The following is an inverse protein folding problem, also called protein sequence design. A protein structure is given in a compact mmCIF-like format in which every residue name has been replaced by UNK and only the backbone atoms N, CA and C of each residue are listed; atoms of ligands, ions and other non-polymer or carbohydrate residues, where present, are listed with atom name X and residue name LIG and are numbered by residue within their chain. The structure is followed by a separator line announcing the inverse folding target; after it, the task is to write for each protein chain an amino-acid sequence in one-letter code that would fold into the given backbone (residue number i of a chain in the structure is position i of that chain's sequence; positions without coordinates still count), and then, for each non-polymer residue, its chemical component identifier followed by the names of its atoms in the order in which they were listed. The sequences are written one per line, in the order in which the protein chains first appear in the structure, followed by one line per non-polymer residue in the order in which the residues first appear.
data_IF_585211580227
#
_entry.id   IF_585211580227
#
_cell.length_a   1.000
_cell.length_b   1.000
_cell.length_c   1.000
_cell.angle_alpha   90.00
_cell.angle_beta   90.00
_cell.angle_gamma   90.00
#
_symmetry.space_group_name_H-M   'P 1'
#
loop_
_entity.id
_entity.type
_entity.pdbx_description
1 polymer ?
#
# COMPACT_ATOMS: atom_id res chain seq x y z
N UNK A 1 12.82 -9.12 -59.09
CA UNK A 1 13.34 -8.39 -58.20
C UNK A 1 12.13 -7.87 -57.45
N UNK A 2 12.80 -7.75 -56.39
CA UNK A 2 11.94 -7.91 -54.72
C UNK A 2 10.78 -7.42 -54.70
N UNK A 3 9.81 -8.06 -54.40
CA UNK A 3 8.66 -8.06 -53.18
C UNK A 3 9.00 -9.01 -52.17
N UNK A 4 9.37 -8.48 -50.88
CA UNK A 4 9.52 -8.88 -49.88
C UNK A 4 9.39 -8.01 -48.84
N UNK A 5 8.07 -8.34 -47.58
CA UNK A 5 8.04 -7.14 -47.01
C UNK A 5 6.88 -6.22 -46.79
N UNK A 6 5.59 -7.04 -46.06
CA UNK A 6 4.21 -6.76 -45.50
C UNK A 6 4.07 -8.04 -44.96
N UNK A 7 4.28 -8.48 -44.15
CA UNK A 7 4.00 -9.87 -43.74
C UNK A 7 3.77 -9.59 -41.91
N UNK A 8 4.30 -8.48 -40.84
CA UNK A 8 4.83 -8.51 -39.96
C UNK A 8 3.59 -7.81 -38.81
N UNK A 9 2.81 -7.16 -39.32
CA UNK A 9 2.09 -5.89 -38.52
C UNK A 9 0.74 -6.19 -37.69
N UNK A 10 0.00 -7.63 -38.45
CA UNK A 10 -1.29 -8.30 -38.14
C UNK A 10 -1.48 -8.89 -37.14
N UNK A 11 -0.20 -9.49 -36.46
CA UNK A 11 -0.64 -10.49 -35.34
C UNK A 11 -0.52 -9.89 -33.72
N UNK A 12 -0.55 -8.70 -33.72
CA UNK A 12 0.03 -8.18 -32.42
C UNK A 12 -1.58 -7.44 -31.81
N UNK A 13 -2.70 -7.34 -32.62
CA UNK A 13 -3.94 -7.20 -31.39
C UNK A 13 -4.80 -8.03 -31.25
N UNK A 14 -4.06 -9.58 -32.41
CA UNK A 14 -5.42 -10.60 -31.91
C UNK A 14 -4.99 -11.63 -30.41
N UNK A 15 -3.65 -11.13 -30.20
CA UNK A 15 -3.23 -12.02 -28.71
C UNK A 15 -3.80 -11.33 -27.83
N UNK A 16 -4.06 -9.66 -27.50
CA UNK A 16 -4.29 -8.84 -26.77
C UNK A 16 -6.06 -8.77 -26.37
N UNK A 17 -6.80 -9.24 -27.66
CA UNK A 17 -7.94 -9.74 -27.51
C UNK A 17 -8.13 -10.97 -26.99
N UNK A 18 -7.48 -11.55 -27.00
CA UNK A 18 -7.79 -12.92 -26.87
C UNK A 18 -7.25 -13.18 -25.18
N UNK A 19 -6.59 -13.04 -24.42
CA UNK A 19 -6.10 -12.68 -23.59
C UNK A 19 -7.17 -11.85 -22.39
N UNK A 20 -7.89 -10.76 -23.17
CA UNK A 20 -9.19 -9.83 -22.16
C UNK A 20 -10.01 -10.51 -22.54
N UNK A 21 -10.33 -11.99 -23.20
CA UNK A 21 -11.73 -12.89 -23.34
C UNK A 21 -12.10 -13.85 -22.23
N UNK A 22 -10.97 -13.87 -21.19
CA UNK A 22 -10.75 -15.10 -20.57
C UNK A 22 -11.52 -14.55 -18.60
N UNK A 23 -11.41 -13.12 -19.15
CA UNK A 23 -12.34 -12.74 -17.41
C UNK A 23 -13.87 -12.75 -18.19
N UNK A 24 -13.89 -13.69 -16.82
CA UNK A 24 -16.10 -13.91 -16.67
C UNK A 24 -16.41 -12.64 -16.31
N UNK A 25 -17.43 -11.89 -17.82
CA UNK A 25 -17.80 -10.66 -17.24
C UNK A 25 -18.86 -10.95 -16.46
N UNK A 26 -19.33 -11.99 -15.82
CA UNK A 26 -20.40 -11.74 -14.86
C UNK A 26 -19.97 -12.39 -13.45
N UNK A 27 -18.56 -12.12 -13.16
CA UNK A 27 -18.00 -11.98 -11.20
C UNK A 27 -18.37 -10.70 -11.12
N UNK A 28 -19.59 -10.33 -10.29
CA UNK A 28 -19.92 -8.88 -9.19
C UNK A 28 -18.56 -8.85 -8.82
N UNK A 29 -18.12 -7.61 -8.70
CA UNK A 29 -17.09 -7.06 -7.95
C UNK A 29 -17.33 -7.14 -6.78
N UNK A 30 -16.27 -7.86 -6.33
CA UNK A 30 -16.45 -8.06 -4.58
C UNK A 30 -14.96 -8.09 -3.99
N UNK A 31 -15.30 -7.48 -2.68
CA UNK A 31 -13.99 -6.97 -1.86
C UNK A 31 -12.85 -8.06 -1.63
N UNK A 32 -11.98 -7.47 -2.13
CA UNK A 32 -10.54 -8.29 -1.97
C UNK A 32 -9.61 -7.57 -1.27
N UNK A 33 -8.64 -8.50 -1.13
CA UNK A 33 -6.97 -8.44 -0.22
C UNK A 33 -5.86 -7.98 -1.34
N UNK A 34 -5.33 -7.54 -1.22
CA UNK A 34 -3.56 -7.21 -1.97
C UNK A 34 -2.93 -7.28 -0.63
N UNK A 35 -1.83 -8.50 -1.14
CA UNK A 35 -0.37 -8.42 -0.20
C UNK A 35 0.26 -7.09 -0.78
N UNK A 36 0.75 -6.35 -0.18
CA UNK A 36 1.42 -4.82 -0.66
C UNK A 36 2.89 -5.07 -0.18
N UNK A 37 3.10 -6.06 0.89
CA UNK A 37 4.67 -6.28 1.38
C UNK A 37 4.39 -7.59 2.41
N UNK A 38 5.67 -8.37 2.26
CA UNK A 38 5.40 -9.77 2.84
C UNK A 38 6.54 -10.05 3.49
N UNK A 39 7.86 -9.13 3.33
CA UNK A 39 9.09 -9.33 4.77
C UNK A 39 8.63 -8.60 6.06
N UNK A 40 9.41 -8.72 6.80
CA UNK A 40 9.49 -8.52 8.47
C UNK A 40 9.86 -6.66 8.21
N UNK A 41 9.38 -5.82 9.52
CA UNK A 41 9.31 -4.53 9.86
C UNK A 41 10.69 -3.86 10.19
N UNK A 42 11.88 -4.48 10.08
CA UNK A 42 13.34 -3.91 9.41
C UNK A 42 13.84 -4.24 8.02
N UNK A 43 13.18 -4.44 7.29
CA UNK A 43 13.07 -4.30 5.76
C UNK A 43 13.69 -5.94 5.39
N UNK A 44 13.64 -5.78 3.61
CA UNK A 44 14.92 -6.58 3.95
C UNK A 44 15.66 -6.04 1.98
N UNK A 45 16.96 -6.30 1.87
CA UNK A 45 18.34 -6.67 2.71
C UNK A 45 17.66 -5.96 4.42
N UNK A 46 17.95 -6.57 5.46
CA UNK A 46 18.10 -6.24 6.77
C UNK A 46 18.97 -5.51 7.25
N UNK A 47 18.85 -4.33 7.46
CA UNK A 47 20.44 -3.10 7.96
C UNK A 47 21.61 -4.39 9.11
N UNK A 48 22.63 -3.85 8.14
CA UNK A 48 23.57 -4.57 9.12
C UNK A 48 24.08 -6.04 8.86
N UNK A 49 23.20 -6.48 8.04
CA UNK A 49 23.20 -8.18 8.42
C UNK A 49 23.91 -8.22 7.02
N UNK A 50 25.04 -9.15 7.20
CA UNK A 50 26.10 -9.71 6.26
C UNK A 50 25.85 -11.03 5.72
N UNK A 51 24.73 -11.53 5.97
CA UNK A 51 24.35 -13.13 5.75
C UNK A 51 24.42 -13.24 4.04
N UNK A 52 24.69 -14.39 3.84
CA UNK A 52 24.04 -14.90 2.09
C UNK A 52 22.77 -14.28 1.27
N UNK A 53 21.90 -14.11 2.62
CA UNK A 53 20.51 -13.99 2.44
C UNK A 53 20.44 -12.36 2.12
N UNK A 54 21.05 -11.50 2.95
CA UNK A 54 21.33 -9.92 2.60
C UNK A 54 22.09 -9.63 1.31
N UNK A 55 23.66 -10.09 1.63
CA UNK A 55 24.91 -9.82 0.88
C UNK A 55 23.78 -9.82 -0.62
N UNK A 56 23.68 -10.28 -1.51
CA UNK A 56 22.95 -10.51 -2.66
C UNK A 56 22.11 -9.32 -2.95
N UNK A 57 21.26 -9.14 -1.99
CA UNK A 57 20.18 -7.92 -1.78
C UNK A 57 20.84 -6.58 -1.82
N UNK A 58 21.91 -6.49 -0.88
CA UNK A 58 22.85 -5.00 -1.08
C UNK A 58 23.40 -4.81 -2.34
N UNK A 59 23.79 -5.74 -3.32
CA UNK A 59 24.61 -5.41 -4.68
C UNK A 59 23.32 -5.26 -5.54
N UNK A 60 22.57 -6.22 -5.75
CA UNK A 60 21.57 -6.55 -6.55
C UNK A 60 19.95 -6.35 -5.23
N UNK A 61 19.79 -5.10 -5.66
CA UNK A 61 18.12 -4.73 -4.75
C UNK A 61 16.71 -5.45 -5.29
N UNK A 62 15.89 -5.87 -5.05
CA UNK A 62 14.79 -6.55 -5.18
C UNK A 62 13.82 -5.35 -4.94
N UNK A 63 13.06 -4.35 -5.65
CA UNK A 63 11.90 -3.70 -5.38
C UNK A 63 10.75 -4.23 -5.42
N UNK A 64 10.59 -5.26 -5.13
CA UNK A 64 8.75 -6.29 -4.75
C UNK A 64 9.22 -6.41 -3.49
N UNK A 65 10.60 -6.55 -2.18
CA UNK A 65 10.91 -7.19 -1.48
C UNK A 65 10.40 -5.66 -0.25
N UNK A 66 9.08 -5.68 -0.20
CA UNK A 66 8.17 -4.55 0.70
C UNK A 66 8.19 -4.88 2.34
N UNK A 67 7.74 -4.12 3.14
CA UNK A 67 7.76 -4.34 4.61
C UNK A 67 6.14 -5.14 4.61
N UNK A 68 5.83 -5.75 5.83
CA UNK A 68 4.19 -5.97 5.14
C UNK A 68 3.24 -5.23 5.61
N UNK A 69 2.45 -5.19 4.74
CA UNK A 69 1.68 -4.50 4.26
C UNK A 69 0.57 -4.96 3.86
N UNK A 70 -0.66 -4.68 4.02
CA UNK A 70 -2.61 -5.37 3.26
C UNK A 70 -2.97 -4.10 2.84
N UNK A 71 -3.10 -4.16 1.39
CA UNK A 71 -4.61 -2.97 0.93
C UNK A 71 -5.85 -4.21 0.93
N UNK A 72 -6.87 -3.49 1.14
CA UNK A 72 -7.80 -3.88 1.08
C UNK A 72 -9.22 -3.00 0.55
N UNK A 73 -9.34 -3.39 -1.04
CA UNK A 73 -10.16 -2.79 -1.89
C UNK A 73 -11.44 -3.64 -1.92
N UNK A 74 -12.57 -2.43 -2.00
CA UNK A 74 -14.25 -2.44 -2.37
C UNK A 74 -14.11 -1.97 -3.32
N UNK A 75 -14.36 -2.56 -4.36
CA UNK A 75 -14.80 -1.76 -5.84
C UNK A 75 -16.50 -1.33 -6.08
N UNK A 76 -17.11 -2.31 -5.19
CA UNK A 76 -18.15 -1.65 -5.24
C UNK A 76 -18.96 -0.46 -4.50
N UNK A 77 -18.00 -0.21 -3.10
CA UNK A 77 -18.38 0.96 -2.23
C UNK A 77 -17.07 2.01 -2.84
N UNK A 78 -16.52 1.85 -4.17
CA UNK A 78 -15.29 2.88 -4.45
C UNK A 78 -13.93 3.00 -3.02
N UNK A 79 -14.17 2.02 -2.52
CA UNK A 79 -13.07 1.87 -0.89
C UNK A 79 -11.84 1.53 -1.08
N UNK A 80 -11.07 1.97 -0.20
CA UNK A 80 -9.93 1.18 0.14
C UNK A 80 -9.11 1.52 1.45
N UNK A 81 -8.52 0.27 1.55
CA UNK A 81 -8.04 0.73 2.93
C UNK A 81 -6.50 -0.24 3.15
N UNK A 82 -5.82 0.37 3.85
CA UNK A 82 -4.24 -0.32 4.01
C UNK A 82 -4.15 -0.31 5.47
N UNK A 83 -3.30 -1.69 5.65
CA UNK A 83 -3.18 -1.88 6.63
C UNK A 83 -1.51 -2.25 7.49
N UNK A 84 -0.97 -1.41 8.12
CA UNK A 84 -0.08 -0.80 8.62
C UNK A 84 0.59 1.11 7.28
N UNK A 85 1.52 1.49 8.15
CA UNK A 85 2.70 2.81 7.50
C UNK A 85 3.07 2.36 7.75
N UNK A 86 4.57 1.71 6.79
CA UNK A 86 5.41 0.79 6.49
C UNK A 86 6.65 2.02 6.22
N UNK A 87 7.59 1.91 6.19
CA UNK A 87 8.81 2.41 5.88
C UNK A 87 8.69 2.62 4.12
N UNK A 88 7.71 1.47 4.00
CA UNK A 88 7.67 1.33 2.21
C UNK A 88 6.76 2.38 1.87
N UNK A 89 5.49 2.80 2.53
CA UNK A 89 4.27 3.72 2.58
C UNK A 89 4.20 3.78 1.19
N UNK A 90 4.94 4.92 0.75
CA UNK A 90 5.02 5.88 -0.09
C UNK A 90 4.74 4.37 -2.39
N UNK A 91 5.84 3.71 -2.19
CA UNK A 91 5.53 2.60 -3.18
C UNK A 91 4.53 2.10 -2.63
N UNK A 92 3.75 1.32 -1.90
CA UNK A 92 2.57 0.46 -1.16
C UNK A 92 1.21 1.16 -1.54
N UNK A 93 0.86 2.66 -0.75
CA UNK A 93 0.07 3.58 -1.71
C UNK A 93 0.15 3.18 -3.07
N UNK A 94 1.24 4.15 -3.40
CA UNK A 94 1.55 3.78 -5.46
C UNK A 94 0.46 2.20 -5.89
N UNK A 95 1.13 1.18 -5.16
CA UNK A 95 0.29 0.31 -5.70
C UNK A 95 -0.74 -0.43 -5.48
N UNK A 96 -1.22 0.09 -4.38
CA UNK A 96 -2.93 0.32 -3.94
C UNK A 96 -3.99 0.67 -4.81
N UNK A 97 -3.14 1.93 -5.28
CA UNK A 97 -3.53 2.72 -6.39
C UNK A 97 -3.73 2.14 -7.53
N UNK A 98 -3.38 1.08 -7.88
CA UNK A 98 -3.60 0.28 -9.38
C UNK A 98 -5.11 -0.88 -9.30
N UNK A 99 -5.04 -1.54 -7.86
CA UNK A 99 -6.41 -2.05 -7.47
C UNK A 99 -7.20 -1.15 -7.24
N UNK A 100 -7.46 0.31 -6.99
CA UNK A 100 -8.26 1.39 -6.69
C UNK A 100 -8.27 2.60 -7.34
N UNK A 101 -8.50 2.45 -8.59
CA UNK A 101 -8.45 3.21 -9.35
C UNK A 101 -9.54 5.04 -9.39
N UNK A 102 -10.74 4.37 -8.44
CA UNK A 102 -11.37 5.13 -8.31
C UNK A 102 -10.93 6.41 -6.92
N UNK A 103 -9.39 6.18 -6.53
CA UNK A 103 -9.45 6.64 -5.58
C UNK A 103 -8.24 8.03 -6.31
N UNK A 104 -9.06 8.93 -6.60
CA UNK A 104 -8.46 10.14 -7.48
C UNK A 104 -7.14 10.73 -6.72
N UNK A 105 -7.33 10.92 -4.89
CA UNK A 105 -6.28 11.81 -4.41
C UNK A 105 -5.25 10.76 -3.50
N UNK A 106 -5.60 9.74 -4.64
CA UNK A 106 -4.15 8.37 -3.62
C UNK A 106 -3.90 8.47 -2.27
N UNK A 107 -5.05 8.69 -1.50
CA UNK A 107 -4.80 8.34 -0.17
C UNK A 107 -6.32 7.29 0.04
N UNK A 108 -6.01 6.23 0.61
CA UNK A 108 -6.87 4.95 0.86
C UNK A 108 -8.05 5.85 2.13
N UNK A 109 -9.13 5.29 2.36
CA UNK A 109 -10.19 5.88 2.85
C UNK A 109 -9.71 5.73 4.19
N UNK A 110 -8.60 4.90 4.57
CA UNK A 110 -8.44 4.94 5.70
C UNK A 110 -6.91 3.97 6.21
N UNK A 111 -5.94 4.21 7.08
CA UNK A 111 -5.11 3.70 7.73
C UNK A 111 -5.19 2.79 8.54
N UNK A 112 -5.28 1.74 8.96
CA UNK A 112 -5.27 0.84 10.26
C UNK A 112 -3.81 0.46 11.03
N UNK A 113 -3.56 0.82 11.90
CA UNK A 113 -2.32 0.20 12.63
C UNK A 113 -2.35 -0.52 13.44
N UNK A 114 -1.78 -1.64 13.36
CA UNK A 114 -1.79 -2.80 14.78
C UNK A 114 -1.05 -2.60 15.58
N UNK A 115 0.04 -2.41 15.63
CA UNK A 115 0.54 -1.97 17.13
C UNK A 115 1.82 -1.23 16.92
N UNK A 116 2.54 -0.97 17.75
CA UNK A 116 3.71 0.39 17.81
C UNK A 116 5.28 -0.39 17.12
N UNK A 117 5.52 -1.24 16.63
CA UNK A 117 6.80 -1.61 16.51
C UNK A 117 6.85 -0.64 14.67
N UNK A 118 7.70 0.11 14.96
CA UNK A 118 8.70 1.13 14.76
C UNK A 118 8.09 0.62 12.98
N UNK A 119 8.43 -0.07 12.57
CA UNK A 119 8.25 -0.32 10.93
C UNK A 119 6.58 -0.86 10.32
N UNK A 120 5.68 -0.46 11.76
CA UNK A 120 4.53 -0.06 11.34
C UNK A 120 3.08 0.81 11.17
N UNK A 121 4.51 1.95 11.67
CA UNK A 121 3.86 3.38 11.63
C UNK A 121 4.40 4.15 10.88
N UNK A 122 6.18 3.93 10.80
CA UNK A 122 7.04 5.28 10.46
C UNK A 122 6.71 5.74 8.94
N UNK A 123 5.89 5.42 8.34
CA UNK A 123 5.63 5.57 7.23
C UNK A 123 4.44 6.92 7.41
N UNK A 124 3.93 6.87 8.30
CA UNK A 124 3.15 8.11 8.64
C UNK A 124 3.60 9.26 8.68
N UNK A 125 4.57 9.44 8.81
CA UNK A 125 5.49 10.52 8.11
C UNK A 125 5.30 11.22 7.00
N UNK A 126 5.47 10.21 5.56
CA UNK A 126 4.91 10.87 4.32
C UNK A 126 3.53 11.13 4.67
N UNK A 127 2.86 11.40 5.24
CA UNK A 127 1.42 12.44 5.41
C UNK A 127 2.01 13.67 5.67
N UNK A 128 2.99 14.20 6.25
CA UNK A 128 3.11 15.61 6.76
C UNK A 128 3.09 16.46 5.90
N UNK A 129 3.70 17.50 6.25
CA UNK A 129 3.61 18.97 4.87
C UNK A 129 4.55 18.92 3.72
N UNK A 130 5.65 18.13 4.28
CA UNK A 130 7.10 18.13 3.92
C UNK A 130 6.96 17.13 2.57
N UNK A 131 5.96 16.08 2.46
CA UNK A 131 5.46 15.02 1.39
C UNK A 131 4.59 15.29 0.69
N UNK A 132 3.28 14.18 1.36
CA UNK A 132 1.60 14.78 1.01
C UNK A 132 1.31 15.39 1.28
N UNK A 133 1.42 16.20 2.38
CA UNK A 133 0.71 17.36 3.07
C UNK A 133 -0.90 16.73 2.85
N UNK A 134 -1.26 15.88 3.55
CA UNK A 134 -2.17 15.15 3.84
C UNK A 134 -3.09 16.12 4.55
N UNK A 135 -4.52 15.76 4.46
CA UNK A 135 -5.83 16.51 5.21
C UNK A 135 -6.53 15.80 5.73
N UNK A 136 -6.59 15.53 6.92
CA UNK A 136 -7.83 14.78 7.45
C UNK A 136 -7.81 13.11 6.96
N UNK A 137 -5.99 13.06 7.25
CA UNK A 137 -6.59 11.26 6.38
C UNK A 137 -6.92 10.44 7.93
N UNK A 138 -7.64 9.55 7.64
CA UNK A 138 -8.41 8.81 8.79
C UNK A 138 -7.19 7.50 9.28
N UNK A 139 -6.86 7.51 9.92
CA UNK A 139 -5.63 6.63 11.29
C UNK A 139 -6.44 5.95 12.03
N UNK A 140 -6.93 4.48 12.02
CA UNK A 140 -7.46 3.99 12.73
C UNK A 140 -6.83 3.27 13.52
N UNK A 141 -6.68 3.31 15.00
CA UNK A 141 -6.06 2.52 16.16
C UNK A 141 -7.08 2.50 16.88
N UNK A 142 -6.27 1.37 18.07
CA UNK A 142 -6.77 1.00 19.53
C UNK A 142 -6.12 1.97 20.50
N UNK A 143 -6.85 2.23 21.00
CA UNK A 143 -6.52 3.24 22.55
C UNK A 143 -5.01 3.51 22.89
N UNK A 144 -3.97 2.14 23.02
CA UNK A 144 -3.32 2.69 23.57
C UNK A 144 -2.50 3.10 22.22
N UNK A 145 -2.77 2.68 21.09
CA UNK A 145 -1.67 3.37 19.83
C UNK A 145 -2.12 4.76 19.52
N UNK A 146 -3.46 5.07 19.92
CA UNK A 146 -3.92 6.67 19.57
C UNK A 146 -2.62 7.48 20.50
N UNK A 147 -3.41 6.94 22.15
CA UNK A 147 -2.36 7.75 22.80
C UNK A 147 -0.90 7.98 22.98
N UNK A 148 -0.27 6.73 22.27
CA UNK A 148 1.01 6.73 21.52
C UNK A 148 1.18 7.74 20.77
N UNK A 149 0.44 8.04 19.49
CA UNK A 149 0.71 8.97 19.02
C UNK A 149 0.32 10.14 19.25
N UNK A 150 -0.47 10.79 19.96
CA UNK A 150 -1.06 12.16 20.57
C UNK A 150 0.35 12.54 21.20
N UNK A 151 0.82 11.80 22.35
CA UNK A 151 1.86 12.07 23.15
C UNK A 151 3.32 12.17 22.61
N UNK A 152 3.59 11.56 21.57
CA UNK A 152 4.80 11.75 21.20
C UNK A 152 5.37 12.10 19.87
N UNK A 153 6.03 12.76 19.85
CA UNK A 153 6.86 13.26 18.46
C UNK A 153 7.68 12.87 17.48
N UNK A 154 7.17 12.72 16.17
CA UNK A 154 6.80 13.85 15.26
C UNK A 154 5.36 13.54 14.73
N UNK A 155 4.48 12.21 15.33
CA UNK A 155 3.24 11.98 15.25
C UNK A 155 2.20 12.86 15.50
N UNK A 156 2.28 13.23 16.55
CA UNK A 156 1.37 14.47 17.47
C UNK A 156 1.56 15.63 16.50
N UNK A 157 2.33 16.38 15.87
CA UNK A 157 2.66 17.39 15.09
C UNK A 157 1.61 16.91 13.53
N UNK A 158 1.61 15.38 13.30
CA UNK A 158 0.94 15.39 12.52
C UNK A 158 -0.65 15.72 12.53
N UNK A 159 -0.92 14.97 13.62
CA UNK A 159 -2.66 15.37 14.32
C UNK A 159 -2.87 16.86 14.46
N UNK A 160 -1.54 17.42 14.92
CA UNK A 160 -2.43 19.07 15.49
C UNK A 160 -2.09 19.57 14.27
N UNK A 161 -1.43 19.31 12.73
CA UNK A 161 -1.69 20.26 11.84
C UNK A 161 -2.77 19.66 10.52
N UNK A 162 -3.68 18.87 11.10
CA UNK A 162 -4.55 18.15 10.68
C UNK A 162 -4.29 17.10 9.46
N UNK A 163 -3.18 16.96 9.07
CA UNK A 163 -2.19 15.90 8.14
C UNK A 163 -3.10 14.92 8.47
N UNK A 164 -2.85 13.99 9.65
CA UNK A 164 -4.19 12.93 10.47
C UNK A 164 -4.90 13.08 11.20
N UNK A 165 -6.01 12.38 11.24
CA UNK A 165 -7.35 12.31 11.71
C UNK A 165 -7.32 10.84 13.22
N UNK A 166 -7.32 10.48 13.79
CA UNK A 166 -7.38 9.45 14.92
C UNK A 166 -8.66 9.03 14.69
N UNK A 167 -8.54 7.70 14.35
CA UNK A 167 -9.95 7.34 14.46
C UNK A 167 -10.03 6.46 15.36
N UNK A 168 -10.30 6.16 16.76
CA UNK A 168 -10.33 5.08 18.09
C UNK A 168 -11.13 3.73 17.58
N UNK A 169 -10.56 2.86 17.61
CA UNK A 169 -11.34 1.50 17.45
C UNK A 169 -11.85 1.17 19.24
N UNK A 170 -12.55 0.41 18.73
CA UNK A 170 -12.91 -0.57 20.70
C UNK A 170 -13.29 -1.48 20.23
N UNK A 171 -12.92 -2.64 21.10
CA UNK A 171 -13.12 -4.22 21.29
C UNK A 171 -14.64 -4.36 21.07
N UNK A 172 -15.14 -4.86 20.22
CA UNK A 172 -16.43 -5.35 20.24
C UNK A 172 -16.83 -6.62 20.38
N UNK A 173 -16.83 -6.92 21.61
CA UNK A 173 -16.99 -8.42 21.98
C UNK A 173 -18.75 -8.65 21.69
N UNK A 174 -18.46 -9.30 20.45
CA UNK A 174 -19.40 -10.31 20.16
C UNK A 174 -19.92 -11.93 20.81
N UNK A 175 -20.93 -11.53 21.53
CA UNK A 175 -21.98 -12.20 22.13
C UNK A 175 -22.64 -13.25 21.55
#
# INVERSE_FOLDING_TARGET
MSIIIFLSLICMPLIDFLIRSEINPHLEPVPFLVVLGNVQDGGSPHIGCAKSCCAVLWEHPDPQRKVTCLGLVDPVNEQSFIFEATPDFPEQLKALRMFAPFQKDGIPNGIFLTHAHIGHYSGLMYLGKEAFNSHQTKVFVMPKMQFFLEKNGPWNQLINEENIKIQPLTNQVHH
#
